data_IF_614780185049
#
_entry.id   IF_614780185049
#
_cell.length_a   1.000
_cell.length_b   1.000
_cell.length_c   1.000
_cell.angle_alpha   90.00
_cell.angle_beta   90.00
_cell.angle_gamma   90.00
#
_symmetry.space_group_name_H-M   'P 1'
#
loop_
_entity.id
_entity.type
_entity.pdbx_description
1 polymer ?
#
# COMPACT_ATOMS: atom_id res chain seq x y z
N UNK A 1 -54.20 -25.72 30.54
CA UNK A 1 -53.47 -25.69 29.16
C UNK A 1 -52.60 -24.58 28.92
N UNK A 2 -53.53 -23.78 29.17
CA UNK A 2 -53.21 -21.93 28.60
C UNK A 2 -51.83 -21.35 29.29
N UNK A 3 -51.56 -21.64 30.27
CA UNK A 3 -50.33 -21.06 31.02
C UNK A 3 -49.33 -21.89 30.81
N UNK A 4 -49.04 -22.62 30.03
CA UNK A 4 -47.43 -23.15 29.96
C UNK A 4 -47.03 -22.78 28.50
N UNK A 5 -48.27 -22.60 27.92
CA UNK A 5 -47.63 -22.34 26.00
C UNK A 5 -47.35 -20.81 26.01
N UNK A 6 -47.98 -19.68 27.59
CA UNK A 6 -47.08 -18.67 27.13
C UNK A 6 -45.75 -18.35 28.03
N UNK A 7 -45.60 -19.34 28.69
CA UNK A 7 -43.68 -19.42 28.81
C UNK A 7 -42.83 -20.00 28.37
N UNK A 8 -43.30 -20.26 27.56
CA UNK A 8 -42.44 -21.07 26.42
C UNK A 8 -42.48 -20.56 24.86
N UNK A 9 -43.19 -19.42 24.99
CA UNK A 9 -43.07 -18.28 23.75
C UNK A 9 -42.06 -17.06 24.36
N UNK A 10 -41.95 -16.91 25.79
CA UNK A 10 -41.30 -15.89 25.95
C UNK A 10 -39.45 -16.28 26.32
N UNK A 11 -39.50 -17.65 26.42
CA UNK A 11 -38.28 -18.18 26.23
C UNK A 11 -37.41 -18.23 25.09
N UNK A 12 -37.89 -18.06 23.93
CA UNK A 12 -37.81 -18.11 22.54
C UNK A 12 -37.44 -16.95 22.13
N UNK A 13 -37.81 -15.44 22.48
CA UNK A 13 -37.58 -14.48 22.28
C UNK A 13 -36.04 -14.32 23.04
N UNK A 14 -35.42 -14.60 23.54
CA UNK A 14 -34.58 -14.22 24.52
C UNK A 14 -32.95 -14.88 23.40
N UNK A 15 -33.17 -15.53 22.63
CA UNK A 15 -32.46 -15.99 21.67
C UNK A 15 -31.31 -15.51 20.32
N UNK A 16 -32.19 -14.19 20.01
CA UNK A 16 -32.06 -13.32 19.11
C UNK A 16 -31.02 -12.34 19.77
N UNK A 17 -30.01 -12.27 19.61
CA UNK A 17 -28.85 -11.44 20.08
C UNK A 17 -28.48 -10.79 19.10
N UNK A 18 -28.19 -9.22 19.13
CA UNK A 18 -28.14 -8.59 17.91
C UNK A 18 -26.66 -9.38 17.03
N UNK A 19 -26.86 -9.91 15.87
CA UNK A 19 -26.11 -10.40 15.53
C UNK A 19 -25.07 -9.11 15.28
N UNK A 20 -23.21 -9.20 15.91
CA UNK A 20 -22.86 -8.29 15.73
C UNK A 20 -22.08 -8.34 14.19
N UNK A 21 -22.44 -7.13 13.36
CA UNK A 21 -22.02 -7.49 12.32
C UNK A 21 -20.43 -6.30 12.42
N UNK A 22 -19.68 -7.21 12.08
CA UNK A 22 -18.16 -6.67 11.82
C UNK A 22 -17.50 -5.85 11.16
N UNK A 23 -17.56 -4.50 11.81
CA UNK A 23 -17.44 -3.50 11.21
C UNK A 23 -16.14 -3.73 10.01
N UNK A 24 -16.35 -3.19 9.03
CA UNK A 24 -15.26 -3.74 7.56
C UNK A 24 -14.89 -1.86 7.47
N UNK A 25 -13.36 -2.25 7.98
CA UNK A 25 -12.66 -0.66 7.45
C UNK A 25 -11.92 -1.27 6.39
N UNK A 26 -11.85 -0.35 5.41
CA UNK A 26 -11.20 -0.01 3.80
C UNK A 26 -9.75 0.52 4.12
N UNK A 27 -8.69 -0.21 3.45
CA UNK A 27 -7.27 0.66 3.62
C UNK A 27 -7.26 0.81 2.40
N UNK A 28 -6.60 1.20 1.56
CA UNK A 28 -6.24 1.61 0.49
C UNK A 28 -4.63 2.28 1.05
N UNK A 29 -3.38 1.25 0.69
CA UNK A 29 -2.34 1.37 1.21
C UNK A 29 -0.99 1.35 0.06
N UNK A 30 -0.04 2.02 0.26
CA UNK A 30 1.62 2.38 -0.73
C UNK A 30 1.85 0.68 -0.65
N UNK A 31 1.97 -0.16 -1.65
CA UNK A 31 2.60 -1.85 -1.58
C UNK A 31 3.85 -1.88 -1.11
N UNK A 32 4.75 -0.80 -0.74
CA UNK A 32 5.60 -1.15 0.37
C UNK A 32 5.53 -1.56 1.48
N UNK A 33 4.19 -1.42 2.16
CA UNK A 33 3.63 -1.35 3.16
C UNK A 33 3.36 -3.21 3.58
N UNK A 34 2.64 -3.70 2.62
CA UNK A 34 2.50 -4.86 2.36
C UNK A 34 3.05 -5.68 3.46
N UNK A 35 4.33 -6.21 3.99
CA UNK A 35 4.31 -6.97 4.79
C UNK A 35 4.25 -6.57 5.95
N UNK A 36 4.45 -5.45 6.24
CA UNK A 36 4.80 -4.91 8.03
C UNK A 36 2.87 -4.79 8.11
N UNK A 37 2.24 -4.14 7.22
CA UNK A 37 0.51 -3.89 7.36
C UNK A 37 -0.08 -5.32 7.71
N UNK A 38 0.31 -6.10 6.88
CA UNK A 38 -0.35 -7.71 7.07
C UNK A 38 0.50 -8.27 8.30
N UNK A 39 1.07 -8.34 8.71
CA UNK A 39 1.31 -8.44 10.26
C UNK A 39 0.72 -7.46 11.65
N UNK A 40 0.34 -5.92 10.88
CA UNK A 40 -0.05 -5.34 11.57
C UNK A 40 -1.35 -5.59 11.91
N UNK A 41 -2.17 -5.83 10.66
CA UNK A 41 -3.59 -6.11 10.50
C UNK A 41 -3.72 -7.33 11.19
N UNK A 42 -2.81 -8.62 11.16
CA UNK A 42 -3.48 -9.92 11.77
C UNK A 42 -3.34 -9.37 13.08
N UNK A 43 -2.41 -8.47 14.09
CA UNK A 43 -2.09 -8.30 15.55
C UNK A 43 -3.74 -7.90 15.51
N UNK A 44 -3.93 -6.83 15.24
CA UNK A 44 -5.11 -5.96 14.96
C UNK A 44 -6.60 -6.88 15.52
N UNK A 45 -6.79 -7.23 14.34
CA UNK A 45 -7.85 -8.55 14.45
C UNK A 45 -8.12 -9.35 15.39
N UNK A 46 -6.70 -9.81 16.00
CA UNK A 46 -6.98 -10.54 17.40
C UNK A 46 -7.22 -10.04 18.31
N UNK A 47 -6.86 -9.01 18.56
CA UNK A 47 -7.07 -8.21 19.71
C UNK A 47 -8.82 -7.37 19.56
N UNK A 48 -8.87 -7.09 18.35
CA UNK A 48 -10.71 -6.73 17.68
C UNK A 48 -11.51 -7.58 17.09
N UNK A 49 -11.60 -8.44 17.47
CA UNK A 49 -12.50 -9.20 16.66
C UNK A 49 -13.59 -9.26 16.52
N UNK A 50 -14.17 -7.83 16.58
CA UNK A 50 -15.06 -7.35 16.02
C UNK A 50 -15.14 -6.45 14.79
N UNK A 51 -14.06 -6.38 14.32
CA UNK A 51 -13.35 -5.49 13.42
C UNK A 51 -12.97 -6.56 12.22
N UNK A 52 -13.18 -6.17 10.97
CA UNK A 52 -12.63 -6.78 9.73
C UNK A 52 -11.83 -6.20 8.61
N UNK A 53 -10.56 -5.98 8.55
CA UNK A 53 -9.63 -4.94 8.02
C UNK A 53 -9.57 -5.60 6.43
N UNK A 54 -9.33 -4.87 5.52
CA UNK A 54 -9.81 -5.06 4.15
C UNK A 54 -8.48 -4.31 3.85
N UNK A 55 -7.27 -4.73 3.06
CA UNK A 55 -6.36 -3.70 3.00
C UNK A 55 -6.12 -4.12 1.48
N UNK A 56 -5.96 -2.87 0.54
CA UNK A 56 -5.76 -2.96 -1.14
C UNK A 56 -4.40 -2.55 -1.29
N UNK A 57 -3.67 -2.77 -1.82
CA UNK A 57 -2.16 -2.81 -2.09
C UNK A 57 -1.63 -2.12 -3.58
N UNK A 58 -1.29 -0.96 -3.68
CA UNK A 58 -1.13 -0.32 -4.84
C UNK A 58 -0.17 0.73 -4.57
N UNK A 59 -0.22 1.72 -5.81
CA UNK A 59 0.11 3.33 -5.91
C UNK A 59 -0.21 4.17 -5.35
N UNK A 60 0.33 5.08 -4.34
CA UNK A 60 -0.37 5.85 -3.75
C UNK A 60 -0.85 6.84 -4.20
N UNK A 61 -0.51 7.46 -5.93
CA UNK A 61 -1.02 8.23 -6.85
C UNK A 61 -2.38 8.17 -7.36
N UNK A 62 -2.44 6.87 -7.80
CA UNK A 62 -3.69 5.69 -8.10
C UNK A 62 -4.86 6.23 -7.09
N UNK A 63 -4.47 5.20 -5.67
CA UNK A 63 -5.32 6.02 -4.71
C UNK A 63 -5.95 6.89 -4.33
N UNK A 64 -4.88 8.46 -4.23
CA UNK A 64 -5.36 9.23 -4.32
C UNK A 64 -6.74 9.91 -5.32
N UNK A 65 -5.79 9.70 -6.82
CA UNK A 65 -7.43 9.67 -7.96
C UNK A 65 -8.20 8.61 -7.62
N UNK A 66 -8.52 7.37 -7.05
CA UNK A 66 -9.81 7.18 -6.63
C UNK A 66 -10.18 7.78 -5.47
N UNK A 67 -9.75 8.65 -4.47
CA UNK A 67 -10.31 8.95 -3.16
C UNK A 67 -10.96 10.33 -3.57
N UNK A 68 -10.79 11.01 -4.92
CA UNK A 68 -11.17 12.02 -5.32
C UNK A 68 -12.26 11.53 -5.71
N UNK A 69 -12.65 10.19 -6.60
CA UNK A 69 -13.25 9.53 -7.54
C UNK A 69 -14.70 9.13 -6.35
N UNK A 70 -14.57 9.34 -5.28
CA UNK A 70 -15.18 8.43 -4.24
C UNK A 70 -14.92 7.13 -3.72
N UNK A 71 -14.28 6.57 -3.99
CA UNK A 71 -13.75 5.57 -3.74
C UNK A 71 -13.91 5.11 -2.01
N UNK A 72 -14.68 4.30 -1.18
CA UNK A 72 -14.67 4.22 -0.12
C UNK A 72 -13.98 3.52 0.90
N UNK A 73 -12.64 3.87 1.22
CA UNK A 73 -11.31 4.04 1.83
C UNK A 73 -11.54 4.56 3.15
N UNK A 74 -11.56 4.07 4.37
CA UNK A 74 -11.64 4.48 5.83
C UNK A 74 -10.12 4.63 5.69
N UNK A 75 -9.09 4.45 5.22
CA UNK A 75 -7.53 4.63 6.00
C UNK A 75 -6.95 4.83 4.51
N UNK A 76 -5.99 5.85 4.24
CA UNK A 76 -5.00 5.84 3.57
C UNK A 76 -3.63 5.87 4.22
N UNK A 77 -2.63 5.04 3.62
CA UNK A 77 -1.94 5.11 3.83
C UNK A 77 -0.83 5.35 2.85
N UNK A 78 0.31 6.08 2.51
CA UNK A 78 0.83 6.93 1.24
C UNK A 78 2.16 6.62 1.29
N UNK A 79 2.88 6.43 0.73
CA UNK A 79 4.63 6.65 0.31
C UNK A 79 5.10 7.83 0.15
N UNK A 80 4.02 8.77 -0.36
CA UNK A 80 4.18 10.63 -0.01
C UNK A 80 3.48 11.55 0.36
N UNK A 81 3.73 11.74 1.79
CA UNK A 81 3.16 12.59 2.14
C UNK A 81 2.33 13.58 1.62
N UNK A 82 2.78 14.31 0.32
CA UNK A 82 1.79 15.14 -0.49
C UNK A 82 0.61 14.71 -0.75
N UNK A 83 0.56 13.35 -1.03
CA UNK A 83 -1.37 12.90 -1.38
C UNK A 83 -2.52 13.08 -0.06
N UNK A 84 -1.93 12.61 0.41
CA UNK A 84 -3.17 13.08 1.72
C UNK A 84 -3.28 14.15 2.09
N UNK A 85 -1.99 15.01 2.16
CA UNK A 85 -2.20 16.50 2.33
C UNK A 85 -2.99 17.13 1.42
N UNK A 86 -2.76 17.09 -0.07
CA UNK A 86 -3.75 17.17 -0.79
C UNK A 86 -5.38 17.00 -1.06
N UNK A 87 -5.25 15.68 -0.27
CA UNK A 87 -6.41 15.39 -0.22
C UNK A 87 -7.25 16.47 1.03
N UNK A 88 -6.51 16.41 2.34
CA UNK A 88 -7.03 16.97 3.35
C UNK A 88 -7.57 18.25 2.78
N UNK A 89 -6.82 19.06 2.01
CA UNK A 89 -6.62 20.05 1.74
C UNK A 89 -7.82 20.41 0.76
N UNK A 90 -8.42 19.61 -0.30
CA UNK A 90 -9.38 19.50 -0.75
C UNK A 90 -10.99 18.71 0.19
N UNK A 91 -10.77 18.25 1.75
CA UNK A 91 -11.57 18.44 1.99
C UNK A 91 -12.22 16.51 2.31
N UNK A 92 -11.40 15.87 1.94
CA UNK A 92 -11.28 14.55 2.21
C UNK A 92 -11.34 13.55 2.68
N UNK A 93 -10.48 14.34 4.13
CA UNK A 93 -9.94 13.79 4.96
C UNK A 93 -10.41 14.15 6.46
N UNK A 94 -10.53 13.64 6.82
CA UNK A 94 -11.54 13.38 8.03
C UNK A 94 -10.94 13.51 9.51
N UNK A 95 -9.34 12.87 9.38
CA UNK A 95 -8.85 13.46 10.50
C UNK A 95 -7.36 14.28 9.79
N UNK A 96 -6.50 14.80 10.94
CA UNK A 96 -4.88 15.16 10.09
C UNK A 96 -3.97 14.43 9.81
N UNK A 97 -3.62 15.29 8.96
CA UNK A 97 -2.65 14.13 7.92
C UNK A 97 -1.25 13.44 9.12
N UNK A 98 -1.15 12.29 9.43
CA UNK A 98 0.30 12.15 10.13
C UNK A 98 1.27 11.49 9.67
N UNK A 99 2.78 11.95 9.41
CA UNK A 99 3.35 10.64 9.04
C UNK A 99 3.83 9.65 9.69
N UNK A 100 4.42 8.43 9.14
CA UNK A 100 4.15 7.18 9.79
C UNK A 100 6.10 6.41 9.32
N UNK A 101 6.32 6.87 8.45
CA UNK A 101 7.97 6.48 8.78
C UNK A 101 8.32 7.47 7.68
N UNK A 102 9.84 7.16 6.77
CA UNK A 102 10.49 7.36 6.33
C UNK A 102 11.00 6.69 4.88
N UNK A 103 10.37 6.57 3.81
CA UNK A 103 10.70 5.61 2.83
C UNK A 103 12.19 6.14 2.71
N UNK A 104 13.01 4.82 2.11
CA UNK A 104 14.16 5.05 1.68
C UNK A 104 14.24 4.44 0.25
N UNK A 105 14.85 4.70 -0.65
CA UNK A 105 15.43 4.25 -1.89
C UNK A 105 16.92 2.97 -1.37
N UNK A 106 16.76 1.52 -2.30
CA UNK A 106 17.80 0.97 -2.33
C UNK A 106 18.45 0.77 -3.28
N UNK A 107 19.34 0.19 -4.05
CA UNK A 107 19.59 -0.37 -4.87
C UNK A 107 19.51 -2.20 -4.43
N UNK A 108 19.28 -2.96 -5.51
CA UNK A 108 18.77 -4.17 -5.35
C UNK A 108 18.93 -5.34 -6.38
N UNK A 109 19.40 -6.48 -6.54
CA UNK A 109 19.26 -7.00 -7.41
C UNK A 109 19.59 -8.60 -7.49
N UNK A 110 18.81 -9.15 -7.81
CA UNK A 110 18.81 -11.01 -7.28
C UNK A 110 20.18 -11.64 -7.83
N UNK A 111 20.98 -11.32 -8.90
CA UNK A 111 22.08 -12.30 -9.57
C UNK A 111 23.23 -11.49 -9.22
N UNK A 112 23.28 -10.18 -8.30
CA UNK A 112 24.87 -9.77 -8.34
C UNK A 112 24.85 -9.28 -6.46
N UNK A 113 25.83 -8.76 -6.02
CA UNK A 113 26.16 -8.45 -4.84
C UNK A 113 25.73 -6.68 -4.81
N UNK A 114 24.50 -6.46 -4.17
CA UNK A 114 24.44 -5.05 -4.62
C UNK A 114 24.70 -3.96 -3.28
N UNK A 115 25.47 -4.57 -2.51
CA UNK A 115 26.34 -3.55 -1.04
C UNK A 115 26.97 -3.17 -2.03
N UNK A 116 27.61 -3.26 -2.75
CA UNK A 116 28.99 -2.30 -3.36
C UNK A 116 28.60 -1.64 -4.79
N UNK A 117 27.15 -2.05 -5.19
CA UNK A 117 26.86 -1.37 -5.95
C UNK A 117 26.34 0.02 -6.06
N UNK A 118 26.59 1.13 -6.84
CA UNK A 118 26.32 3.11 -6.92
C UNK A 118 25.39 2.59 -8.49
N UNK A 119 24.57 3.59 -8.01
CA UNK A 119 23.70 4.06 -9.27
C UNK A 119 24.83 4.15 -10.63
N UNK A 120 25.84 4.56 -10.65
CA UNK A 120 26.92 4.69 -11.86
C UNK A 120 26.87 3.54 -12.23
N UNK A 121 27.16 2.23 -11.16
CA UNK A 121 27.06 0.97 -12.03
C UNK A 121 25.98 0.78 -13.23
N UNK A 122 24.89 1.41 -13.26
CA UNK A 122 23.60 1.03 -13.89
C UNK A 122 23.99 1.71 -15.11
N UNK A 123 25.12 2.01 -15.20
CA UNK A 123 25.05 2.83 -17.12
C UNK A 123 26.46 1.43 -17.64
N UNK A 124 26.61 0.46 -16.82
CA UNK A 124 27.41 -0.80 -17.28
C UNK A 124 26.37 -1.29 -18.59
N UNK A 125 26.91 -2.01 -20.07
CA UNK A 125 26.09 -2.45 -21.16
C UNK A 125 25.79 -3.90 -20.56
N UNK A 126 25.87 -4.45 -19.43
CA UNK A 126 25.93 -5.80 -19.00
C UNK A 126 24.42 -5.49 -18.19
N UNK A 127 24.49 -4.25 -17.53
CA UNK A 127 23.00 -4.19 -17.10
C UNK A 127 21.55 -4.15 -17.78
N UNK A 128 21.01 -4.75 -18.42
CA UNK A 128 20.08 -4.38 -19.49
C UNK A 128 18.90 -4.04 -18.93
N UNK A 129 18.50 -4.32 -18.12
CA UNK A 129 17.25 -4.24 -17.36
C UNK A 129 17.48 -3.34 -15.89
N UNK A 130 16.35 -2.24 -15.84
CA UNK A 130 16.62 -2.07 -14.60
C UNK A 130 14.99 -1.18 -14.26
N UNK A 131 14.41 -2.22 -13.00
CA UNK A 131 13.20 -1.79 -12.62
C UNK A 131 13.05 -1.05 -11.64
N UNK A 132 11.76 -0.26 -11.97
CA UNK A 132 11.58 0.91 -11.04
C UNK A 132 9.72 1.12 -11.54
N UNK A 133 9.52 1.70 -9.72
CA UNK A 133 7.68 1.56 -9.95
C UNK A 133 7.89 2.80 -11.04
N UNK A 134 6.16 2.99 -11.67
CA UNK A 134 5.96 3.51 -12.67
C UNK A 134 5.84 5.51 -12.06
N UNK A 135 6.48 6.34 -12.12
CA UNK A 135 6.96 7.71 -11.89
C UNK A 135 5.67 8.76 -12.13
N UNK A 136 4.96 8.07 -12.77
CA UNK A 136 3.65 8.72 -13.42
C UNK A 136 2.47 8.75 -11.98
N UNK A 137 2.53 7.61 -10.80
CA UNK A 137 1.98 7.81 -9.85
C UNK A 137 1.97 7.20 -8.74
N UNK A 138 3.44 6.59 -8.84
CA UNK A 138 4.43 5.81 -7.77
C UNK A 138 5.29 6.76 -7.05
N UNK A 139 5.36 6.81 -5.88
CA UNK A 139 6.48 8.01 -5.26
C UNK A 139 7.48 7.30 -5.25
N UNK A 140 8.26 6.07 -5.00
CA UNK A 140 9.20 5.55 -5.16
C UNK A 140 9.91 5.50 -6.71
N UNK A 141 9.25 5.53 -7.41
CA UNK A 141 9.70 5.99 -9.25
C UNK A 141 9.59 7.19 -8.99
N UNK A 142 9.63 8.22 -9.18
CA UNK A 142 9.50 9.63 -8.87
C UNK A 142 11.18 9.75 -8.37
N UNK A 143 11.09 9.25 -6.54
CA UNK A 143 12.30 9.22 -6.40
C UNK A 143 13.40 8.47 -7.17
N UNK A 144 12.72 7.53 -7.62
CA UNK A 144 14.03 6.58 -8.53
C UNK A 144 14.57 7.33 -9.76
N UNK A 145 13.77 7.64 -10.33
CA UNK A 145 14.11 8.82 -11.37
C UNK A 145 14.98 10.21 -11.28
N UNK A 146 14.39 10.60 -10.03
CA UNK A 146 15.29 12.03 -9.34
C UNK A 146 16.42 11.66 -8.91
N UNK A 147 16.71 9.85 -8.42
CA UNK A 147 17.80 9.66 -7.81
C UNK A 147 19.05 9.50 -8.82
N UNK A 148 18.82 8.83 -10.15
CA UNK A 148 18.97 8.47 -11.56
C UNK A 148 19.71 10.05 -12.19
N UNK A 149 18.67 10.79 -12.11
CA UNK A 149 19.46 11.93 -12.77
C UNK A 149 20.02 12.82 -11.98
N UNK A 150 19.98 12.95 -10.66
CA UNK A 150 20.92 13.57 -9.44
C UNK A 150 22.21 12.88 -9.63
N UNK A 151 22.41 10.91 -10.26
CA UNK A 151 23.58 10.65 -10.08
C UNK A 151 24.19 10.80 -11.92
N UNK A 152 23.42 11.68 -12.33
CA UNK A 152 23.78 11.88 -14.13
C UNK A 152 23.68 10.78 -14.89
N UNK A 153 23.27 9.98 -14.60
CA UNK A 153 23.32 8.41 -15.29
C UNK A 153 21.75 8.11 -16.11
N UNK A 154 21.10 9.36 -15.78
CA UNK A 154 20.08 9.15 -16.30
C UNK A 154 19.95 8.68 -17.94
N UNK A 155 20.40 9.34 -18.57
CA UNK A 155 20.47 9.44 -19.91
C UNK A 155 20.63 7.50 -20.85
N UNK A 156 21.91 7.25 -20.01
CA UNK A 156 22.16 5.23 -19.84
C UNK A 156 21.13 4.37 -19.80
N UNK A 157 20.93 5.14 -18.07
CA UNK A 157 19.85 3.80 -17.30
C UNK A 157 18.00 4.54 -18.25
N UNK A 158 17.68 5.52 -18.81
CA UNK A 158 16.79 5.16 -19.34
C UNK A 158 15.62 4.35 -19.67
N UNK A 159 16.74 4.17 -21.35
CA UNK A 159 16.71 3.11 -22.44
C UNK A 159 16.22 1.30 -21.75
N UNK A 160 16.74 1.35 -20.59
CA UNK A 160 17.25 0.12 -20.07
C UNK A 160 15.61 0.13 -18.77
N UNK A 161 14.70 0.97 -18.58
CA UNK A 161 13.99 1.21 -17.49
C UNK A 161 12.86 0.09 -17.83
N UNK A 162 12.45 -0.45 -17.04
CA UNK A 162 10.88 -1.29 -16.72
C UNK A 162 10.34 -0.74 -15.80
N UNK A 163 9.02 -0.31 -15.91
CA UNK A 163 7.92 0.00 -15.14
C UNK A 163 7.15 -0.85 -14.34
N UNK A 164 7.20 -1.18 -13.05
CA UNK A 164 6.04 -1.78 -12.45
C UNK A 164 4.80 -0.57 -12.35
N UNK A 165 3.52 -1.14 -12.07
CA UNK A 165 2.39 -0.51 -11.79
C UNK A 165 2.87 0.41 -10.15
N UNK A 166 3.22 -0.39 -9.09
CA UNK A 166 3.66 -0.10 -7.91
C UNK A 166 5.31 -0.53 -7.96
N UNK A 167 5.84 -0.48 -7.01
CA UNK A 167 7.00 -0.89 -5.85
C UNK A 167 7.16 -2.24 -5.64
N UNK A 168 6.27 -2.87 -5.15
CA UNK A 168 6.10 -4.21 -5.50
C UNK A 168 6.16 -5.19 -6.66
N UNK A 169 5.32 -4.59 -7.27
CA UNK A 169 5.44 -5.41 -9.06
C UNK A 169 6.84 -4.74 -9.57
N UNK A 170 7.15 -3.87 -8.98
CA UNK A 170 9.00 -3.25 -9.93
C UNK A 170 10.14 -4.32 -9.17
N UNK A 171 9.66 -4.94 -7.69
CA UNK A 171 10.52 -5.79 -7.26
C UNK A 171 10.44 -7.01 -7.71
N UNK A 172 9.08 -7.41 -8.29
CA UNK A 172 8.68 -8.98 -8.42
C UNK A 172 9.28 -9.44 -9.94
N UNK A 173 9.88 -8.00 -10.94
CA UNK A 173 10.50 -8.14 -12.28
C UNK A 173 11.78 -8.31 -11.84
N UNK A 174 12.45 -7.87 -10.74
CA UNK A 174 13.96 -8.27 -10.48
C UNK A 174 13.88 -9.51 -9.76
N UNK A 175 12.91 -10.28 -9.27
CA UNK A 175 12.80 -11.80 -8.55
C UNK A 175 12.80 -12.68 -10.06
N UNK A 176 12.15 -12.30 -10.55
CA UNK A 176 11.60 -13.36 -12.11
C UNK A 176 12.38 -12.98 -12.96
N UNK A 177 13.21 -12.06 -13.01
CA UNK A 177 14.61 -11.62 -14.30
C UNK A 177 13.68 -11.19 -15.01
N UNK A 178 12.17 -10.70 -14.77
CA UNK A 178 11.73 -9.82 -16.61
C UNK A 178 11.92 -8.33 -16.38
#
# INVERSE_FOLDING_TARGET
MTRLFAHLLCLGLLLAGPSAHADKIMVAAAADLKFALDEIVTAFQAREPGHEVHVVYGSSGKFHTQIQQGAPYDLYFSADIAYPRALAQAGFAASPVQPYAVGRLVLWSATRDARQLRLSHLTDPKITRIAIANPKHAPYGQRAVEALRAAGVWQQTEPKLVYGENIAQAAQFVQTGN
#
